data_IF_687711406629
#
_entry.id   IF_687711406629
#
_cell.length_a   1.000
_cell.length_b   1.000
_cell.length_c   1.000
_cell.angle_alpha   90.00
_cell.angle_beta   90.00
_cell.angle_gamma   90.00
#
_symmetry.space_group_name_H-M   'P 1'
#
loop_
_entity.id
_entity.type
_entity.pdbx_description
1 polymer ?
#
# COMPACT_ATOMS: atom_id res chain seq x y z
N UNK A 1 -1.08 3.54 -5.61
CA UNK A 1 -0.16 3.21 -6.42
C UNK A 1 -0.29 1.67 -6.42
N UNK A 2 -0.28 1.17 -7.53
CA UNK A 2 0.33 -0.23 -7.94
C UNK A 2 1.47 -0.67 -8.27
N UNK A 3 1.96 -1.79 -7.29
CA UNK A 3 3.46 -2.06 -7.25
C UNK A 3 3.96 -2.96 -7.88
N UNK A 4 5.02 -3.49 -8.71
CA UNK A 4 5.14 -4.75 -8.36
C UNK A 4 6.33 -5.63 -8.13
N UNK A 5 5.81 -6.10 -7.10
CA UNK A 5 6.57 -7.08 -5.80
C UNK A 5 5.19 -8.38 -5.93
N UNK A 6 6.39 -9.21 -5.18
CA UNK A 6 5.82 -10.24 -4.44
C UNK A 6 5.18 -10.09 -2.96
N UNK A 7 3.91 -10.41 -2.96
CA UNK A 7 3.61 -10.38 -1.58
C UNK A 7 3.66 -11.56 -0.62
N UNK A 8 4.19 -12.68 -0.92
CA UNK A 8 4.72 -13.61 0.02
C UNK A 8 5.43 -13.32 0.16
N UNK A 9 6.80 -12.72 0.17
CA UNK A 9 7.71 -12.70 1.33
C UNK A 9 7.96 -11.46 2.27
N UNK A 10 6.60 -10.99 2.12
CA UNK A 10 6.35 -10.22 3.46
C UNK A 10 5.13 -10.26 4.28
N UNK A 11 4.67 -9.72 5.48
CA UNK A 11 3.63 -9.40 5.93
C UNK A 11 2.36 -8.39 5.95
N UNK A 12 1.23 -8.70 6.24
CA UNK A 12 0.52 -7.91 5.63
C UNK A 12 0.16 -7.09 7.52
N UNK A 13 0.48 -5.68 7.51
CA UNK A 13 0.14 -5.30 8.64
C UNK A 13 -1.32 -4.58 8.68
N UNK A 14 -2.37 -4.72 7.93
CA UNK A 14 -3.55 -4.08 7.20
C UNK A 14 -4.05 -4.18 5.81
N UNK A 15 -5.02 -4.68 5.44
CA UNK A 15 -5.58 -4.79 4.54
C UNK A 15 -7.32 -4.50 4.25
N UNK A 16 -7.62 -3.70 3.64
CA UNK A 16 -8.96 -2.75 3.62
C UNK A 16 -9.57 -3.13 1.98
N UNK A 17 -10.42 -4.31 1.99
CA UNK A 17 -11.39 -4.11 0.69
C UNK A 17 -12.35 -3.29 0.49
N UNK A 18 -12.16 -2.80 -0.59
CA UNK A 18 -13.61 -1.79 -0.72
C UNK A 18 -14.42 -2.55 -2.14
N UNK A 19 -15.68 -2.48 -1.87
CA UNK A 19 -16.45 -3.42 -3.10
C UNK A 19 -17.19 -1.94 -3.67
N UNK A 20 -17.69 -2.13 -4.77
CA UNK A 20 -18.48 -1.56 -5.52
C UNK A 20 -19.21 -2.37 -6.53
N UNK A 21 -20.26 -1.18 -6.52
CA UNK A 21 -22.16 -1.58 -7.73
C UNK A 21 -22.67 -3.01 -6.87
N UNK A 22 -23.14 -4.03 -7.74
CA UNK A 22 -24.02 -4.78 -6.84
C UNK A 22 -23.30 -5.96 -5.64
N UNK A 23 -23.01 -5.55 -4.78
CA UNK A 23 -22.32 -6.58 -3.75
C UNK A 23 -22.91 -6.64 -2.68
N UNK A 24 -23.33 -8.32 -2.33
CA UNK A 24 -24.12 -8.30 -1.08
C UNK A 24 -22.85 -8.73 0.34
N UNK A 25 -23.59 -7.87 0.88
CA UNK A 25 -22.80 -8.34 2.21
C UNK A 25 -22.62 -9.65 2.48
N UNK A 26 -23.23 -10.42 2.58
CA UNK A 26 -23.30 -12.07 2.62
C UNK A 26 -22.22 -12.54 2.18
N UNK A 27 -21.66 -12.36 0.59
CA UNK A 27 -20.68 -12.75 -0.18
C UNK A 27 -19.82 -12.23 -0.04
N UNK A 28 -19.45 -11.00 0.57
CA UNK A 28 -18.23 -10.88 1.48
C UNK A 28 -17.55 -10.90 2.35
N UNK A 29 -18.45 -11.52 3.48
CA UNK A 29 -18.00 -12.16 4.89
C UNK A 29 -17.55 -13.51 4.68
N UNK A 30 -18.15 -13.95 3.46
CA UNK A 30 -17.66 -15.84 3.09
C UNK A 30 -16.75 -15.69 2.33
N UNK A 31 -16.13 -14.86 1.25
CA UNK A 31 -15.27 -14.55 1.04
C UNK A 31 -13.94 -14.53 1.83
N UNK A 32 -14.08 -13.66 2.92
CA UNK A 32 -13.25 -13.22 3.77
C UNK A 32 -12.69 -14.32 4.48
N UNK A 33 -13.99 -14.89 5.08
CA UNK A 33 -14.03 -16.13 5.77
C UNK A 33 -12.78 -17.38 4.95
N UNK A 34 -13.09 -17.56 3.70
CA UNK A 34 -11.60 -18.20 2.73
C UNK A 34 -10.57 -17.39 2.67
N UNK A 35 -10.66 -16.37 2.64
CA UNK A 35 -9.18 -15.66 2.64
C UNK A 35 -8.39 -15.36 3.94
N UNK A 36 -8.97 -15.96 5.19
CA UNK A 36 -8.71 -16.02 6.43
C UNK A 36 -7.39 -17.33 6.69
N UNK A 37 -8.38 -18.58 6.01
CA UNK A 37 -7.46 -20.18 5.76
C UNK A 37 -6.87 -20.05 5.17
N UNK A 38 -6.42 -19.20 3.96
CA UNK A 38 -5.38 -19.55 3.00
C UNK A 38 -4.17 -19.00 3.93
N UNK A 39 -2.68 -19.68 3.48
CA UNK A 39 -1.50 -19.46 4.25
C UNK A 39 -0.56 -18.54 3.36
N UNK A 40 -0.77 -18.17 2.12
CA UNK A 40 -0.34 -17.12 1.54
C UNK A 40 -0.57 -15.50 1.87
N UNK A 41 -1.75 -15.74 3.07
CA UNK A 41 -2.18 -14.16 3.13
C UNK A 41 -1.35 -14.56 4.81
N UNK A 42 -0.06 -14.00 4.99
CA UNK A 42 0.14 -13.60 6.36
C UNK A 42 -0.10 -12.38 7.11
N UNK A 43 -0.42 -12.28 8.12
CA UNK A 43 -0.67 -10.95 8.70
C UNK A 43 0.67 -11.04 10.18
N UNK A 44 1.26 -9.49 10.41
CA UNK A 44 1.92 -9.69 11.22
C UNK A 44 1.34 -9.87 12.84
N UNK A 45 2.16 -10.03 13.67
CA UNK A 45 1.44 -11.08 14.52
C UNK A 45 0.82 -10.06 15.74
N UNK A 46 0.91 -9.01 15.91
CA UNK A 46 0.56 -8.34 16.29
C UNK A 46 -0.98 -7.25 16.18
N UNK A 47 -1.64 -8.02 14.56
CA UNK A 47 -2.73 -7.62 14.05
C UNK A 47 -3.03 -8.55 13.13
N UNK A 48 -3.70 -9.93 13.92
CA UNK A 48 -4.08 -11.08 13.82
C UNK A 48 -5.25 -10.91 12.92
N UNK A 49 -5.37 -11.24 11.22
CA UNK A 49 -6.53 -11.04 10.65
C UNK A 49 -7.19 -9.91 10.52
N UNK A 50 -6.58 -8.76 10.37
CA UNK A 50 -7.05 -7.34 10.00
C UNK A 50 -7.61 -6.98 8.66
N UNK A 51 -8.88 -7.22 8.09
CA UNK A 51 -9.17 -7.03 7.23
C UNK A 51 -10.62 -6.29 7.55
N UNK A 52 -10.60 -4.71 7.01
CA UNK A 52 -11.71 -4.01 6.68
C UNK A 52 -12.53 -4.26 5.40
N UNK A 53 -13.81 -3.69 5.44
CA UNK A 53 -14.47 -4.04 4.24
C UNK A 53 -15.44 -3.06 4.70
N UNK A 54 -15.91 -1.96 2.91
CA UNK A 54 -16.44 -0.84 2.69
C UNK A 54 -17.70 -1.73 1.27
N UNK A 55 -18.72 -1.05 1.29
CA UNK A 55 -19.40 -1.26 0.23
C UNK A 55 -19.81 -0.07 -0.45
N UNK A 56 -20.06 0.21 -1.26
CA UNK A 56 -20.27 1.57 -2.35
C UNK A 56 -21.45 0.94 -3.56
N UNK A 57 -22.68 0.93 -3.28
CA UNK A 57 -24.08 0.85 -4.03
C UNK A 57 -23.78 1.58 -5.41
N UNK A 58 -23.54 2.58 -5.64
CA UNK A 58 -23.21 3.20 -6.78
C UNK A 58 -22.50 2.23 -7.92
N UNK A 59 -22.94 2.44 -8.95
CA UNK A 59 -22.44 1.83 -10.31
C UNK A 59 -21.08 1.98 -10.36
N UNK A 60 -20.31 1.57 -11.08
CA UNK A 60 -19.20 1.41 -11.54
C UNK A 60 -19.09 2.67 -13.25
N UNK A 61 -18.99 3.42 -13.14
CA UNK A 61 -18.94 4.54 -14.78
C UNK A 61 -17.57 3.77 -15.07
N UNK A 62 -17.83 3.76 -16.83
CA UNK A 62 -16.66 3.38 -17.74
C UNK A 62 -16.66 4.57 -18.39
N UNK A 63 -15.70 5.14 -18.98
CA UNK A 63 -15.51 6.38 -19.55
C UNK A 63 -15.97 5.51 -20.80
N UNK A 64 -16.71 6.48 -21.66
CA UNK A 64 -16.63 6.36 -23.41
C UNK A 64 -15.33 6.00 -23.94
N UNK A 65 -15.48 4.86 -24.71
CA UNK A 65 -14.03 4.77 -25.48
C UNK A 65 -12.73 4.22 -24.83
N UNK A 66 -13.19 4.04 -23.37
CA UNK A 66 -11.90 3.12 -22.92
C UNK A 66 -11.86 1.96 -22.86
N UNK A 67 -11.27 1.15 -22.36
CA UNK A 67 -10.40 0.07 -22.66
C UNK A 67 -10.71 -0.69 -22.03
N UNK A 68 -12.00 -0.56 -20.70
CA UNK A 68 -12.61 -1.23 -19.80
C UNK A 68 -13.82 -1.89 -19.71
N UNK A 69 -13.59 -3.04 -19.83
CA UNK A 69 -15.75 -3.89 -20.38
C UNK A 69 -16.16 -2.89 -19.15
N UNK A 70 -17.13 -3.31 -19.46
CA UNK A 70 -18.36 -3.09 -18.28
C UNK A 70 -18.66 -4.21 -17.46
N UNK A 71 -18.42 -3.91 -16.27
CA UNK A 71 -18.75 -5.12 -14.82
C UNK A 71 -19.21 -4.84 -14.01
N UNK A 72 -20.34 -5.72 -13.30
CA UNK A 72 -21.56 -5.43 -12.02
C UNK A 72 -20.72 -5.37 -11.02
N UNK A 73 -19.62 -5.99 -10.75
CA UNK A 73 -19.20 -5.65 -9.40
C UNK A 73 -17.38 -5.42 -9.60
N UNK A 74 -17.11 -4.28 -8.66
CA UNK A 74 -15.85 -4.18 -9.04
C UNK A 74 -14.93 -4.34 -7.42
N UNK A 75 -13.59 -4.66 -7.07
CA UNK A 75 -12.93 -4.68 -5.78
C UNK A 75 -12.08 -4.14 -6.11
N UNK A 76 -11.38 -3.37 -5.17
CA UNK A 76 -10.37 -2.29 -4.41
C UNK A 76 -9.67 -2.81 -3.33
N UNK A 77 -8.01 -3.81 -3.79
CA UNK A 77 -7.80 -4.14 -2.13
C UNK A 77 -6.97 -2.81 -2.27
N UNK A 78 -6.44 -1.75 -0.75
CA UNK A 78 -5.94 -1.53 -0.19
C UNK A 78 -5.00 -1.73 0.91
N UNK A 79 -4.08 -2.15 0.67
CA UNK A 79 -2.66 -2.87 1.60
C UNK A 79 -1.66 -2.43 2.17
N UNK A 80 -1.23 -2.88 3.25
CA UNK A 80 0.07 -2.19 3.87
C UNK A 80 0.46 -3.24 3.94
N UNK A 81 1.87 -3.88 3.31
CA UNK A 81 2.25 -4.62 3.00
C UNK A 81 3.69 -4.71 3.34
N UNK A 82 4.99 -5.17 3.98
CA UNK A 82 6.21 -5.00 4.37
C UNK A 82 6.82 -5.51 2.72
N UNK A 83 6.21 -6.24 1.94
CA UNK A 83 6.98 -6.45 0.56
C UNK A 83 7.04 -5.76 -0.79
N UNK A 84 6.34 -4.31 0.41
CA UNK A 84 6.68 -3.07 -0.68
C UNK A 84 8.21 -2.52 -0.31
N UNK A 85 9.09 -3.42 0.37
CA UNK A 85 10.33 -3.10 0.63
C UNK A 85 11.50 -3.75 -0.57
N UNK A 86 10.71 -4.53 -1.80
CA UNK A 86 11.40 -5.19 -2.73
C UNK A 86 11.65 -4.06 -3.95
N UNK A 87 10.92 -2.99 -3.73
CA UNK A 87 10.54 -2.02 -4.61
C UNK A 87 11.69 -1.23 -4.48
N UNK A 88 13.05 -1.43 -4.58
CA UNK A 88 14.11 -1.13 -4.67
C UNK A 88 15.15 0.02 -5.67
N UNK A 89 13.89 -0.07 -6.66
CA UNK A 89 14.63 0.26 -8.13
C UNK A 89 14.04 1.94 -7.74
N UNK A 90 12.93 2.62 -7.47
CA UNK A 90 13.05 4.00 -7.05
C UNK A 90 13.92 4.75 -6.22
N UNK A 91 14.37 3.58 -4.66
CA UNK A 91 15.22 3.92 -4.18
C UNK A 91 16.69 4.19 -4.55
N UNK A 92 16.81 3.04 -5.40
CA UNK A 92 18.45 3.23 -6.05
C UNK A 92 18.68 4.40 -6.74
N UNK A 93 17.60 4.63 -8.13
CA UNK A 93 17.92 5.89 -9.09
C UNK A 93 17.71 6.90 -8.13
N UNK A 94 16.90 7.43 -6.56
CA UNK A 94 16.63 8.66 -6.24
C UNK A 94 18.44 8.91 -5.77
N UNK A 95 18.88 7.54 -5.13
CA UNK A 95 19.95 7.99 -3.81
C UNK A 95 21.19 8.26 -4.97
N UNK A 96 21.45 7.67 -6.12
CA UNK A 96 22.23 8.20 -6.96
C UNK A 96 21.96 9.65 -7.46
N UNK A 97 20.62 9.92 -7.72
CA UNK A 97 20.69 11.33 -8.25
C UNK A 97 20.81 12.20 -7.23
N UNK A 98 20.49 11.84 -5.69
CA UNK A 98 21.35 12.63 -4.37
C UNK A 98 22.69 12.85 -4.34
N UNK A 99 23.41 11.95 -4.72
CA UNK A 99 24.58 11.44 -4.49
C UNK A 99 25.29 12.57 -5.94
N UNK A 100 25.11 12.25 -6.95
CA UNK A 100 25.57 13.72 -7.99
C UNK A 100 25.08 15.00 -7.41
N UNK A 101 23.49 15.24 -7.30
CA UNK A 101 23.38 16.80 -6.74
C UNK A 101 24.57 17.01 -5.55
N UNK A 102 24.49 16.00 -4.60
CA UNK A 102 25.53 16.47 -3.77
C UNK A 102 26.91 16.88 -3.99
N UNK A 103 27.43 16.07 -4.97
CA UNK A 103 28.68 16.35 -5.60
C UNK A 103 28.88 17.29 -6.48
N UNK A 104 27.86 17.86 -7.38
CA UNK A 104 27.54 18.92 -8.16
C UNK A 104 27.64 20.47 -7.36
N UNK A 105 26.89 20.29 -6.13
CA UNK A 105 26.61 21.45 -5.07
C UNK A 105 27.64 21.65 -4.38
N UNK A 106 28.51 20.96 -3.99
CA UNK A 106 30.42 21.30 -3.54
C UNK A 106 29.53 21.44 -2.03
N UNK A 107 28.90 21.40 -1.20
CA UNK A 107 28.23 21.56 0.12
C UNK A 107 29.41 21.42 1.20
N UNK A 108 30.42 21.96 1.95
CA UNK A 108 31.27 21.72 2.54
C UNK A 108 30.47 21.94 3.99
N UNK A 109 30.47 20.55 4.94
CA UNK A 109 30.11 20.74 5.72
C UNK A 109 30.67 21.59 7.05
N UNK A 110 30.32 22.27 7.52
CA UNK A 110 31.05 23.22 8.93
C UNK A 110 30.19 22.69 9.63
N UNK A 111 30.86 21.71 10.75
CA UNK A 111 31.07 21.23 12.04
C UNK A 111 30.18 22.46 12.72
N UNK A 112 29.11 22.75 12.99
CA UNK A 112 28.77 23.68 14.04
C UNK A 112 28.22 22.69 15.59
N UNK A 113 28.35 22.21 16.14
CA UNK A 113 28.30 21.81 17.76
C UNK A 113 27.46 22.80 18.32
N UNK A 114 25.93 22.47 18.65
CA UNK A 114 25.22 23.16 19.46
C UNK A 114 23.64 21.75 19.89
N UNK A 115 23.76 21.49 20.74
CA UNK A 115 22.33 21.34 21.64
C UNK A 115 21.13 20.63 21.08
N UNK A 116 21.36 19.47 22.06
CA UNK A 116 19.84 18.72 22.23
C UNK A 116 18.67 19.82 22.95
N UNK A 117 17.03 19.40 22.02
CA UNK A 117 16.29 19.63 22.54
C UNK A 117 15.06 19.30 21.83
N UNK A 118 14.59 18.19 22.42
CA UNK A 118 13.14 17.33 21.98
C UNK A 118 12.47 18.27 21.58
N UNK A 119 11.60 17.82 20.35
CA UNK A 119 10.37 18.35 19.98
C UNK A 119 9.94 17.64 18.64
N UNK A 120 9.53 16.57 19.83
CA UNK A 120 8.49 15.63 19.10
C UNK A 120 7.39 16.28 18.50
N UNK A 121 6.91 16.63 17.28
CA UNK A 121 5.74 16.70 16.84
C UNK A 121 5.08 15.75 16.11
N UNK A 122 4.27 15.42 17.04
CA UNK A 122 3.23 14.11 16.02
C UNK A 122 2.59 14.73 15.51
N UNK A 123 2.24 14.45 14.14
CA UNK A 123 1.09 14.65 13.24
C UNK A 123 0.45 13.02 12.49
#
# INVERSE_FOLDING_TARGET
>A
MMVKCDPRHGKYMACCLMYRSDVIPKDVIAAIAVLKTKRTIQFVDWCPNSFKCGINYQPSTILPGGDLARVQRVVYMISNSTSVVEVNFLKHERTLLLEKDYEEVGAEATEEDGNEGDEYYCI
#
